data_IF_568453992889
#
_entry.id   IF_568453992889
#
_cell.length_a   1.000
_cell.length_b   1.000
_cell.length_c   1.000
_cell.angle_alpha   90.00
_cell.angle_beta   90.00
_cell.angle_gamma   90.00
#
_symmetry.space_group_name_H-M   'P 1'
#
loop_
_entity.id
_entity.type
_entity.pdbx_description
1 polymer ?
2 non-polymer ?
3 water ?
#
# COMPACT_ATOMS: atom_id res chain seq x y z
N UNK A 14 -5.37 2.73 23.76
CA UNK A 14 -5.76 1.39 24.24
C UNK A 14 -7.29 1.23 24.19
N UNK A 15 -8.05 2.20 24.72
CA UNK A 15 -9.54 2.24 24.62
C UNK A 15 -9.93 2.39 23.14
N UNK A 16 -9.25 3.29 22.44
CA UNK A 16 -9.38 3.54 20.99
C UNK A 16 -9.12 2.28 20.19
N UNK A 17 -8.05 1.54 20.47
CA UNK A 17 -7.62 0.42 19.58
C UNK A 17 -8.51 -0.80 19.86
N UNK A 18 -8.85 -1.05 21.11
CA UNK A 18 -9.66 -2.21 21.50
C UNK A 18 -11.01 -2.10 20.79
N UNK A 19 -11.45 -3.20 20.20
CA UNK A 19 -12.80 -3.28 19.65
C UNK A 19 -12.84 -4.00 18.33
N UNK A 20 -13.94 -3.82 17.62
CA UNK A 20 -14.26 -4.55 16.38
C UNK A 20 -14.00 -3.59 15.23
N UNK A 21 -13.13 -3.99 14.29
CA UNK A 21 -12.74 -3.17 13.13
C UNK A 21 -13.03 -3.96 11.85
N UNK A 22 -13.29 -3.22 10.80
CA UNK A 22 -13.56 -3.76 9.47
C UNK A 22 -12.69 -3.05 8.49
N UNK A 23 -12.21 -3.81 7.50
CA UNK A 23 -11.38 -3.19 6.47
C UNK A 23 -12.21 -3.01 5.20
N UNK A 24 -11.57 -2.56 4.15
CA UNK A 24 -12.25 -2.21 2.88
C UNK A 24 -12.74 -3.49 2.18
N UNK A 25 -12.28 -4.67 2.60
CA UNK A 25 -12.72 -5.94 2.01
C UNK A 25 -13.92 -6.51 2.79
N UNK A 26 -14.25 -5.91 3.94
CA UNK A 26 -15.27 -6.44 4.86
C UNK A 26 -14.74 -7.49 5.79
N UNK A 27 -13.43 -7.63 5.89
CA UNK A 27 -12.77 -8.50 6.89
C UNK A 27 -12.99 -7.90 8.28
N UNK A 28 -13.05 -8.74 9.30
CA UNK A 28 -13.39 -8.35 10.69
C UNK A 28 -12.18 -8.63 11.56
N UNK A 29 -11.71 -7.60 12.23
CA UNK A 29 -10.51 -7.59 13.11
C UNK A 29 -10.99 -7.28 14.54
N UNK A 30 -10.98 -8.25 15.43
CA UNK A 30 -11.46 -8.05 16.83
C UNK A 30 -10.22 -8.07 17.70
N UNK A 31 -9.90 -6.94 18.29
CA UNK A 31 -8.62 -6.81 19.03
C UNK A 31 -8.87 -6.27 20.42
N UNK A 32 -8.08 -6.74 21.35
CA UNK A 32 -7.91 -6.18 22.71
C UNK A 32 -6.50 -5.63 22.83
N UNK A 33 -6.37 -4.34 23.12
CA UNK A 33 -5.09 -3.67 23.40
C UNK A 33 -4.81 -3.76 24.91
N UNK A 34 -3.77 -4.50 25.31
CA UNK A 34 -3.30 -4.57 26.70
C UNK A 34 -2.63 -3.26 27.11
N UNK A 35 -2.57 -3.01 28.44
CA UNK A 35 -2.01 -1.76 29.00
C UNK A 35 -0.53 -1.64 28.64
N UNK A 36 0.16 -2.77 28.50
CA UNK A 36 1.64 -2.87 28.31
C UNK A 36 2.00 -3.29 26.86
N UNK A 37 1.14 -2.98 25.89
CA UNK A 37 1.57 -3.02 24.48
C UNK A 37 1.14 -4.28 23.74
N UNK A 38 0.41 -5.21 24.35
CA UNK A 38 -0.03 -6.45 23.67
C UNK A 38 -1.32 -6.17 22.87
N UNK A 39 -1.37 -6.73 21.67
CA UNK A 39 -2.61 -6.93 20.87
C UNK A 39 -2.94 -8.41 20.89
N UNK A 40 -4.21 -8.76 21.18
CA UNK A 40 -4.69 -10.14 21.10
C UNK A 40 -6.08 -10.14 20.46
N UNK A 41 -6.40 -11.18 19.75
CA UNK A 41 -7.79 -11.28 19.28
C UNK A 41 -7.94 -12.24 18.16
N UNK A 42 -8.87 -11.90 17.24
CA UNK A 42 -9.28 -12.81 16.15
C UNK A 42 -9.43 -11.99 14.87
N UNK A 43 -9.19 -12.66 13.75
CA UNK A 43 -9.29 -12.07 12.40
C UNK A 43 -10.09 -13.04 11.54
N UNK A 44 -11.10 -12.50 10.87
CA UNK A 44 -11.91 -13.23 9.89
C UNK A 44 -11.73 -12.53 8.56
N UNK A 45 -11.14 -13.20 7.59
CA UNK A 45 -10.96 -12.59 6.26
C UNK A 45 -12.20 -12.80 5.39
N UNK A 46 -12.62 -11.74 4.73
CA UNK A 46 -13.71 -11.78 3.73
C UNK A 46 -13.22 -12.43 2.43
N UNK A 47 -11.91 -12.60 2.25
CA UNK A 47 -11.32 -13.10 0.97
C UNK A 47 -10.29 -14.20 1.25
N UNK A 48 -9.90 -14.95 0.22
CA UNK A 48 -8.76 -15.87 0.29
C UNK A 48 -9.20 -17.27 0.58
N UNK A 49 -8.28 -18.16 1.00
CA UNK A 49 -8.48 -19.64 1.00
C UNK A 49 -9.70 -20.00 1.88
N UNK A 50 -10.76 -20.52 1.24
CA UNK A 50 -12.10 -20.72 1.84
C UNK A 50 -12.79 -19.41 2.17
N UNK A 85 -16.61 -19.61 13.58
CA UNK A 85 -15.42 -20.20 14.24
C UNK A 85 -14.42 -20.70 13.20
N UNK A 86 -14.92 -21.30 12.12
CA UNK A 86 -14.10 -21.99 11.07
C UNK A 86 -13.48 -20.95 10.14
N UNK A 87 -14.00 -19.71 10.13
CA UNK A 87 -13.43 -18.61 9.33
C UNK A 87 -12.63 -17.64 10.21
N UNK A 88 -12.47 -17.94 11.50
CA UNK A 88 -11.79 -16.99 12.42
C UNK A 88 -10.41 -17.55 12.74
N UNK A 89 -9.44 -16.64 12.89
CA UNK A 89 -8.04 -17.02 13.16
C UNK A 89 -7.51 -16.15 14.31
N UNK A 90 -6.63 -16.75 15.09
CA UNK A 90 -5.97 -16.03 16.22
C UNK A 90 -5.07 -14.97 15.64
N UNK A 91 -5.07 -13.82 16.28
CA UNK A 91 -4.00 -12.83 16.01
C UNK A 91 -3.29 -12.46 17.29
N UNK A 92 -2.03 -12.08 17.15
CA UNK A 92 -1.31 -11.43 18.24
C UNK A 92 -0.47 -10.32 17.64
N UNK A 93 -0.18 -9.30 18.40
CA UNK A 93 0.63 -8.16 17.94
C UNK A 93 1.08 -7.31 19.09
N UNK A 94 1.53 -6.12 18.74
CA UNK A 94 2.12 -5.14 19.65
C UNK A 94 1.69 -3.75 19.20
N UNK A 95 1.57 -2.83 20.13
CA UNK A 95 1.36 -1.42 19.77
C UNK A 95 2.17 -0.58 20.74
N UNK A 96 2.44 0.65 20.31
CA UNK A 96 3.12 1.66 21.14
C UNK A 96 2.12 2.15 22.20
N UNK A 97 2.31 1.75 23.45
CA UNK A 97 1.39 2.09 24.56
C UNK A 97 1.71 3.47 25.14
N UNK A 98 2.71 4.18 24.58
CA UNK A 98 2.99 5.58 24.98
C UNK A 98 3.36 6.43 23.76
N UNK A 99 2.40 6.69 22.85
CA UNK A 99 2.70 7.41 21.62
C UNK A 99 3.09 8.88 21.87
N UNK A 100 3.70 9.51 20.88
CA UNK A 100 3.97 10.96 20.83
C UNK A 100 2.65 11.69 21.10
N UNK A 101 2.68 12.93 21.59
CA UNK A 101 1.46 13.72 21.90
C UNK A 101 1.38 14.93 20.97
N UNK A 102 2.00 14.83 19.78
CA UNK A 102 2.13 15.92 18.78
C UNK A 102 1.14 15.69 17.62
N UNK A 103 0.07 14.91 17.84
CA UNK A 103 -0.91 14.51 16.82
C UNK A 103 -0.38 13.39 15.92
N UNK A 104 0.70 12.72 16.33
CA UNK A 104 1.22 11.54 15.61
C UNK A 104 0.26 10.37 15.83
N UNK A 105 0.12 9.50 14.85
CA UNK A 105 -0.53 8.20 15.06
C UNK A 105 0.26 7.29 15.99
N UNK A 106 -0.39 6.22 16.36
CA UNK A 106 0.13 5.19 17.25
C UNK A 106 0.58 3.96 16.45
N UNK A 107 1.87 3.65 16.50
CA UNK A 107 2.38 2.53 15.66
C UNK A 107 1.91 1.20 16.21
N UNK A 108 1.59 0.29 15.32
CA UNK A 108 1.19 -1.05 15.77
C UNK A 108 1.39 -2.09 14.68
N UNK A 109 1.28 -3.35 15.06
CA UNK A 109 1.34 -4.43 14.10
C UNK A 109 0.78 -5.71 14.64
N UNK A 110 0.38 -6.60 13.75
CA UNK A 110 -0.10 -7.92 14.21
C UNK A 110 0.09 -8.98 13.15
N UNK A 111 0.05 -10.21 13.59
CA UNK A 111 0.19 -11.41 12.75
C UNK A 111 -1.02 -12.32 12.89
N UNK A 112 -1.40 -12.88 11.77
CA UNK A 112 -2.31 -14.05 11.70
C UNK A 112 -1.59 -15.13 10.93
N UNK A 113 -1.45 -16.32 11.51
CA UNK A 113 -1.15 -17.55 10.75
C UNK A 113 -2.48 -18.19 10.39
N UNK A 114 -2.67 -18.53 9.13
CA UNK A 114 -3.98 -18.91 8.57
C UNK A 114 -4.24 -20.38 8.80
N UNK A 115 -4.09 -20.78 10.05
CA UNK A 115 -4.42 -22.13 10.53
C UNK A 115 -5.39 -21.99 11.69
N UNK A 116 -6.50 -22.74 11.65
CA UNK A 116 -7.37 -22.88 12.84
C UNK A 116 -7.68 -24.37 12.93
N UNK A 117 -8.69 -24.80 13.67
CA UNK A 117 -8.87 -26.26 13.88
C UNK A 117 -9.55 -26.89 12.66
N UNK A 118 -9.97 -26.08 11.68
CA UNK A 118 -10.82 -26.48 10.53
C UNK A 118 -10.10 -26.29 9.19
N UNK A 119 -9.20 -25.31 9.10
CA UNK A 119 -8.57 -24.91 7.82
C UNK A 119 -7.10 -24.58 8.02
N UNK A 120 -6.33 -24.74 6.97
CA UNK A 120 -4.89 -24.35 7.01
C UNK A 120 -4.46 -23.91 5.61
N UNK A 121 -4.16 -22.63 5.48
CA UNK A 121 -3.76 -22.02 4.20
C UNK A 121 -2.23 -21.97 4.09
N UNK A 122 -1.50 -22.51 5.08
CA UNK A 122 -0.02 -22.59 5.09
C UNK A 122 0.53 -21.22 4.70
N UNK A 123 0.10 -20.22 5.44
CA UNK A 123 0.49 -18.83 5.15
C UNK A 123 0.31 -18.00 6.41
N UNK A 124 0.89 -16.80 6.41
CA UNK A 124 0.82 -15.90 7.57
C UNK A 124 0.79 -14.49 7.00
N UNK A 125 -0.03 -13.63 7.57
CA UNK A 125 -0.07 -12.21 7.20
C UNK A 125 0.38 -11.40 8.40
N UNK A 126 1.19 -10.39 8.16
CA UNK A 126 1.50 -9.37 9.15
C UNK A 126 1.01 -8.05 8.62
N UNK A 127 0.39 -7.31 9.49
CA UNK A 127 -0.06 -5.91 9.21
C UNK A 127 0.82 -4.99 10.04
N UNK A 128 1.34 -3.97 9.42
CA UNK A 128 2.13 -2.95 10.13
C UNK A 128 1.47 -1.62 9.84
N UNK A 129 1.21 -0.81 10.86
CA UNK A 129 0.52 0.45 10.55
C UNK A 129 0.41 1.37 11.74
N UNK A 130 -0.53 2.29 11.65
CA UNK A 130 -0.76 3.23 12.77
C UNK A 130 -2.26 3.44 12.95
N UNK A 131 -2.59 3.58 14.21
CA UNK A 131 -3.93 3.98 14.69
C UNK A 131 -3.96 5.50 14.73
N UNK A 132 -4.97 6.08 14.09
CA UNK A 132 -5.24 7.54 14.05
C UNK A 132 -6.57 7.75 14.77
N UNK A 133 -6.53 8.40 15.93
CA UNK A 133 -7.76 8.74 16.68
C UNK A 133 -8.50 9.85 15.95
N UNK A 134 -9.70 10.20 16.40
CA UNK A 134 -10.44 11.38 15.91
C UNK A 134 -11.93 11.09 15.79
N UNK A 135 -12.64 11.97 15.08
CA UNK A 135 -14.06 11.78 14.72
C UNK A 135 -14.26 10.32 14.31
N UNK A 136 -13.67 9.90 13.19
CA UNK A 136 -13.67 8.47 12.77
C UNK A 136 -12.24 7.93 12.90
N UNK A 137 -11.97 7.24 14.01
CA UNK A 137 -10.73 6.49 14.27
C UNK A 137 -10.47 5.56 13.09
N UNK A 138 -9.21 5.40 12.74
CA UNK A 138 -8.85 4.56 11.58
C UNK A 138 -7.53 3.87 11.95
N UNK A 139 -7.37 2.64 11.52
CA UNK A 139 -6.04 1.96 11.48
C UNK A 139 -5.64 1.81 10.02
N UNK A 140 -4.55 2.47 9.65
CA UNK A 140 -4.02 2.39 8.28
C UNK A 140 -2.86 1.43 8.28
N UNK A 141 -2.87 0.46 7.40
CA UNK A 141 -1.86 -0.63 7.51
C UNK A 141 -1.31 -0.91 6.12
N UNK A 142 -0.11 -1.44 6.10
CA UNK A 142 0.41 -2.25 4.98
C UNK A 142 0.60 -3.66 5.49
N UNK A 143 0.53 -4.62 4.60
CA UNK A 143 0.60 -6.04 5.01
C UNK A 143 1.44 -6.87 4.09
N UNK A 144 2.04 -7.92 4.67
CA UNK A 144 2.82 -8.92 3.94
C UNK A 144 2.21 -10.28 4.24
N UNK A 145 1.83 -10.99 3.21
CA UNK A 145 1.23 -12.35 3.27
C UNK A 145 2.23 -13.32 2.68
N UNK A 146 2.89 -14.12 3.53
CA UNK A 146 3.89 -15.07 3.05
C UNK A 146 3.30 -16.46 3.10
N UNK A 147 3.43 -17.20 2.01
CA UNK A 147 3.00 -18.61 1.92
C UNK A 147 4.21 -19.48 2.14
N UNK A 148 4.05 -20.63 2.82
CA UNK A 148 5.10 -21.65 2.80
C UNK A 148 5.29 -22.12 1.37
N UNK A 149 6.51 -22.10 0.86
CA UNK A 149 6.86 -22.54 -0.51
C UNK A 149 8.07 -23.47 -0.46
N UNK A 150 8.28 -24.18 -1.55
CA UNK A 150 9.59 -24.77 -1.91
C UNK A 150 10.61 -23.65 -2.11
N UNK A 151 11.89 -23.98 -2.02
CA UNK A 151 12.96 -22.98 -2.29
C UNK A 151 12.80 -22.46 -3.72
N UNK A 152 12.44 -23.30 -4.70
CA UNK A 152 12.35 -22.87 -6.12
C UNK A 152 11.24 -21.82 -6.31
N UNK A 153 10.18 -21.84 -5.49
CA UNK A 153 9.03 -20.92 -5.63
C UNK A 153 9.08 -19.79 -4.59
N UNK A 154 10.14 -19.69 -3.81
CA UNK A 154 10.23 -18.74 -2.67
C UNK A 154 10.25 -17.29 -3.18
N UNK A 155 10.69 -17.04 -4.41
CA UNK A 155 10.67 -15.69 -5.04
C UNK A 155 9.23 -15.16 -5.08
N UNK A 156 8.26 -16.05 -5.23
CA UNK A 156 6.85 -15.68 -5.37
C UNK A 156 6.09 -15.91 -4.06
N UNK A 157 6.75 -15.98 -2.91
CA UNK A 157 6.11 -16.40 -1.62
C UNK A 157 5.24 -15.30 -1.01
N UNK A 158 5.41 -14.03 -1.38
CA UNK A 158 4.94 -12.92 -0.49
C UNK A 158 4.10 -11.91 -1.25
N UNK A 159 2.80 -11.84 -0.95
CA UNK A 159 1.96 -10.75 -1.42
C UNK A 159 2.08 -9.54 -0.50
N UNK A 160 1.91 -8.36 -1.07
CA UNK A 160 1.89 -7.10 -0.30
C UNK A 160 0.64 -6.31 -0.65
N UNK A 161 0.05 -5.70 0.36
CA UNK A 161 -1.05 -4.78 0.13
C UNK A 161 -1.25 -3.83 1.27
N UNK A 162 -2.44 -3.24 1.30
CA UNK A 162 -2.72 -2.17 2.26
C UNK A 162 -4.18 -2.32 2.64
N UNK A 163 -4.44 -2.20 3.94
CA UNK A 163 -5.81 -2.34 4.47
C UNK A 163 -6.05 -1.13 5.37
N UNK A 164 -7.24 -0.55 5.28
CA UNK A 164 -7.67 0.53 6.20
C UNK A 164 -8.89 0.00 6.95
N UNK A 165 -8.83 0.13 8.27
CA UNK A 165 -9.85 -0.37 9.20
C UNK A 165 -10.54 0.82 9.86
N UNK A 166 -11.86 0.72 9.95
CA UNK A 166 -12.70 1.63 10.75
C UNK A 166 -13.68 0.78 11.51
N UNK A 167 -14.27 1.35 12.56
CA UNK A 167 -15.22 0.62 13.40
C UNK A 167 -16.61 0.63 12.75
N UNK A 168 -16.76 1.22 11.56
CA UNK A 168 -18.08 1.29 10.87
C UNK A 168 -18.39 -0.07 10.23
N UNK A 169 -19.50 -0.70 10.62
CA UNK A 169 -19.92 -2.03 10.10
C UNK A 169 -20.25 -1.88 8.62
N UNK A 170 -19.90 -2.86 7.75
CA UNK A 170 -20.06 -2.68 6.29
C UNK A 170 -21.52 -2.43 5.87
N UNK B 13 -5.98 0.57 -24.26
CA UNK B 13 -5.90 1.51 -23.09
C UNK B 13 -4.88 2.62 -23.29
N UNK B 14 -4.12 2.63 -24.40
CA UNK B 14 -3.17 3.71 -24.74
C UNK B 14 -3.83 5.06 -24.53
N UNK B 15 -5.04 5.27 -25.04
CA UNK B 15 -5.78 6.56 -24.94
C UNK B 15 -6.18 6.80 -23.48
N UNK B 16 -6.63 5.73 -22.80
CA UNK B 16 -7.13 5.80 -21.40
C UNK B 16 -6.01 6.13 -20.41
N UNK B 17 -4.82 5.53 -20.57
CA UNK B 17 -3.67 5.79 -19.66
C UNK B 17 -3.09 7.17 -19.97
N UNK B 18 -2.97 7.53 -21.25
CA UNK B 18 -2.43 8.84 -21.66
C UNK B 18 -3.22 9.97 -21.00
N UNK B 19 -2.52 10.92 -20.38
CA UNK B 19 -3.16 12.11 -19.83
C UNK B 19 -2.55 12.55 -18.54
N UNK B 20 -3.31 13.34 -17.80
CA UNK B 20 -2.89 13.99 -16.55
C UNK B 20 -3.69 13.39 -15.41
N UNK B 21 -2.94 12.84 -14.46
CA UNK B 21 -3.49 12.12 -13.29
C UNK B 21 -3.02 12.79 -12.01
N UNK B 22 -3.84 12.70 -10.98
CA UNK B 22 -3.54 13.25 -9.65
C UNK B 22 -3.72 12.13 -8.65
N UNK B 23 -2.82 12.07 -7.66
CA UNK B 23 -3.00 11.08 -6.59
C UNK B 23 -3.54 11.79 -5.35
N UNK B 24 -3.73 11.02 -4.30
CA UNK B 24 -4.40 11.46 -3.04
C UNK B 24 -3.54 12.50 -2.31
N UNK B 25 -2.26 12.64 -2.66
CA UNK B 25 -1.34 13.67 -2.09
C UNK B 25 -1.40 14.95 -2.92
N UNK B 26 -2.07 14.93 -4.06
CA UNK B 26 -2.10 16.07 -5.01
C UNK B 26 -0.90 16.09 -5.94
N UNK B 27 -0.14 15.00 -6.05
CA UNK B 27 0.96 14.88 -7.03
C UNK B 27 0.35 14.80 -8.43
N UNK B 28 1.08 15.29 -9.41
CA UNK B 28 0.67 15.35 -10.83
C UNK B 28 1.54 14.41 -11.67
N UNK B 29 0.87 13.47 -12.32
CA UNK B 29 1.41 12.38 -13.13
C UNK B 29 0.93 12.66 -14.55
N UNK B 30 1.82 13.16 -15.40
CA UNK B 30 1.54 13.46 -16.82
C UNK B 30 2.22 12.39 -17.63
N UNK B 31 1.43 11.54 -18.30
CA UNK B 31 2.01 10.37 -18.99
C UNK B 31 1.42 10.25 -20.39
N UNK B 32 2.28 9.81 -21.28
CA UNK B 32 1.97 9.32 -22.64
C UNK B 32 2.24 7.81 -22.67
N UNK B 33 1.23 7.04 -23.06
CA UNK B 33 1.33 5.60 -23.34
C UNK B 33 1.56 5.40 -24.85
N UNK B 34 2.65 4.74 -25.23
CA UNK B 34 3.01 4.47 -26.64
C UNK B 34 2.36 3.17 -27.09
N UNK B 35 2.19 2.96 -28.40
CA UNK B 35 1.52 1.75 -28.92
C UNK B 35 2.33 0.50 -28.56
N UNK B 36 3.63 0.67 -28.36
CA UNK B 36 4.65 -0.39 -28.07
C UNK B 36 4.70 -0.80 -26.58
N UNK B 37 3.92 -0.19 -25.69
CA UNK B 37 3.99 -0.47 -24.24
C UNK B 37 4.83 0.53 -23.45
N UNK B 38 5.35 1.60 -24.06
CA UNK B 38 6.17 2.61 -23.37
C UNK B 38 5.26 3.56 -22.58
N UNK B 39 5.73 4.00 -21.42
CA UNK B 39 5.18 5.12 -20.64
C UNK B 39 6.28 6.19 -20.58
N UNK B 40 5.93 7.41 -20.94
CA UNK B 40 6.85 8.59 -20.88
C UNK B 40 6.09 9.74 -20.26
N UNK B 41 6.76 10.56 -19.48
CA UNK B 41 6.12 11.76 -18.97
C UNK B 41 6.91 12.42 -17.87
N UNK B 42 6.18 13.08 -16.98
CA UNK B 42 6.74 13.93 -15.93
C UNK B 42 5.92 13.65 -14.68
N UNK B 43 6.60 13.73 -13.54
CA UNK B 43 5.98 13.53 -12.24
C UNK B 43 6.32 14.75 -11.39
N UNK B 44 5.32 15.30 -10.73
CA UNK B 44 5.49 16.46 -9.83
C UNK B 44 4.94 16.03 -8.48
N UNK B 45 5.81 15.89 -7.48
CA UNK B 45 5.38 15.41 -6.16
C UNK B 45 4.95 16.61 -5.32
N UNK B 46 3.81 16.49 -4.68
CA UNK B 46 3.28 17.48 -3.72
C UNK B 46 4.10 17.41 -2.43
N UNK B 47 4.80 16.30 -2.19
CA UNK B 47 5.51 16.02 -0.91
C UNK B 47 6.95 15.61 -1.17
N UNK B 48 7.78 15.63 -0.13
CA UNK B 48 9.13 15.09 -0.22
C UNK B 48 10.19 16.16 -0.28
N UNK B 49 11.42 15.77 -0.61
CA UNK B 49 12.62 16.62 -0.43
C UNK B 49 12.45 17.89 -1.30
N UNK B 50 12.63 19.06 -0.67
CA UNK B 50 12.51 20.37 -1.32
C UNK B 50 11.10 20.95 -1.26
N UNK B 51 10.08 20.20 -0.82
CA UNK B 51 8.75 20.74 -0.52
C UNK B 51 8.75 21.35 0.89
N UNK B 84 5.28 23.79 -10.88
CA UNK B 84 6.64 24.36 -10.74
C UNK B 84 7.65 23.31 -11.21
N UNK B 85 8.52 23.71 -12.16
CA UNK B 85 9.52 22.86 -12.83
C UNK B 85 10.53 22.33 -11.79
N UNK B 86 10.69 23.03 -10.68
CA UNK B 86 11.60 22.60 -9.59
C UNK B 86 11.15 21.24 -9.07
N UNK B 87 9.83 21.03 -9.02
CA UNK B 87 9.18 19.86 -8.41
C UNK B 87 8.81 18.85 -9.50
N UNK B 88 9.28 19.02 -10.73
CA UNK B 88 8.89 18.13 -11.86
C UNK B 88 10.07 17.29 -12.35
N UNK B 89 9.80 16.00 -12.57
CA UNK B 89 10.86 15.03 -12.84
C UNK B 89 10.42 14.12 -13.98
N UNK B 90 11.41 13.61 -14.68
CA UNK B 90 11.23 12.67 -15.82
C UNK B 90 10.78 11.33 -15.24
N UNK B 91 9.81 10.70 -15.89
CA UNK B 91 9.47 9.28 -15.61
C UNK B 91 9.47 8.50 -16.91
N UNK B 92 9.68 7.20 -16.76
CA UNK B 92 9.59 6.20 -17.84
C UNK B 92 9.03 4.95 -17.21
N UNK B 93 8.29 4.20 -17.99
CA UNK B 93 7.83 2.89 -17.52
C UNK B 93 7.26 2.09 -18.68
N UNK B 94 6.47 1.09 -18.32
CA UNK B 94 5.92 0.13 -19.29
C UNK B 94 4.49 -0.15 -18.87
N UNK B 95 3.68 -0.60 -19.81
CA UNK B 95 2.33 -1.08 -19.52
C UNK B 95 2.03 -2.23 -20.47
N UNK B 96 1.14 -3.09 -20.04
CA UNK B 96 0.63 -4.23 -20.84
C UNK B 96 -0.26 -3.65 -21.95
N UNK B 97 0.22 -3.65 -23.19
CA UNK B 97 -0.49 -3.04 -24.34
C UNK B 97 -1.58 -3.98 -24.88
N UNK B 98 -1.68 -5.21 -24.37
CA UNK B 98 -2.72 -6.19 -24.78
C UNK B 98 -3.28 -6.87 -23.55
N UNK B 99 -4.02 -6.15 -22.69
CA UNK B 99 -4.55 -6.74 -21.45
C UNK B 99 -5.60 -7.82 -21.71
N UNK B 100 -5.96 -8.57 -20.67
CA UNK B 100 -7.10 -9.52 -20.66
C UNK B 100 -8.38 -8.74 -20.93
N UNK B 101 -9.41 -9.41 -21.46
CA UNK B 101 -10.71 -8.79 -21.79
C UNK B 101 -11.77 -9.30 -20.81
N UNK B 102 -11.34 -9.94 -19.71
CA UNK B 102 -12.22 -10.50 -18.64
C UNK B 102 -12.56 -9.41 -17.61
N UNK B 103 -12.39 -8.13 -17.94
CA UNK B 103 -12.59 -7.01 -17.00
C UNK B 103 -11.44 -6.84 -16.02
N UNK B 104 -10.33 -7.52 -16.24
CA UNK B 104 -9.07 -7.34 -15.48
C UNK B 104 -8.50 -5.94 -15.76
N UNK B 105 -7.82 -5.35 -14.78
CA UNK B 105 -7.01 -4.15 -14.99
C UNK B 105 -5.82 -4.41 -15.88
N UNK B 106 -5.17 -3.33 -16.28
CA UNK B 106 -3.98 -3.29 -17.12
C UNK B 106 -2.74 -3.04 -16.29
N UNK B 107 -1.87 -4.03 -16.20
CA UNK B 107 -0.64 -3.92 -15.37
C UNK B 107 0.25 -2.84 -15.96
N UNK B 108 0.88 -2.05 -15.08
CA UNK B 108 1.80 -1.01 -15.53
C UNK B 108 2.72 -0.62 -14.37
N UNK B 109 3.81 0.04 -14.71
CA UNK B 109 4.80 0.49 -13.73
C UNK B 109 5.57 1.63 -14.30
N UNK B 110 6.13 2.45 -13.43
CA UNK B 110 7.03 3.52 -13.88
C UNK B 110 8.01 3.89 -12.77
N UNK B 111 9.07 4.55 -13.18
CA UNK B 111 10.20 4.97 -12.34
C UNK B 111 10.35 6.47 -12.41
N UNK B 112 10.64 7.08 -11.26
CA UNK B 112 11.20 8.46 -11.22
C UNK B 112 12.47 8.42 -10.42
N UNK B 113 13.59 8.93 -10.98
CA UNK B 113 14.81 9.25 -10.21
C UNK B 113 14.72 10.72 -9.86
N UNK B 114 14.80 11.02 -8.57
CA UNK B 114 14.43 12.33 -8.01
C UNK B 114 15.58 13.31 -8.25
N UNK B 115 16.04 13.36 -9.48
CA UNK B 115 17.02 14.39 -9.93
C UNK B 115 16.42 15.13 -11.12
N UNK B 116 16.52 16.45 -11.11
CA UNK B 116 16.10 17.28 -12.24
C UNK B 116 17.16 18.38 -12.33
N UNK B 117 16.89 19.49 -13.04
CA UNK B 117 17.94 20.51 -13.25
C UNK B 117 18.10 21.33 -11.97
N UNK B 118 17.18 21.23 -11.02
CA UNK B 118 17.14 22.10 -9.81
C UNK B 118 17.53 21.36 -8.53
N UNK B 119 17.20 20.08 -8.46
CA UNK B 119 17.14 19.34 -7.19
C UNK B 119 17.66 17.92 -7.42
N UNK B 120 18.30 17.34 -6.40
CA UNK B 120 18.65 15.90 -6.41
C UNK B 120 18.44 15.33 -5.01
N UNK B 121 17.42 14.51 -4.87
CA UNK B 121 17.09 13.80 -3.62
C UNK B 121 17.80 12.45 -3.51
N UNK B 122 18.70 12.08 -4.44
CA UNK B 122 19.53 10.85 -4.38
C UNK B 122 18.65 9.64 -4.05
N UNK B 123 17.55 9.55 -4.75
CA UNK B 123 16.52 8.52 -4.50
C UNK B 123 15.76 8.26 -5.79
N UNK B 124 15.00 7.18 -5.79
CA UNK B 124 14.18 6.76 -6.93
C UNK B 124 12.94 6.05 -6.41
N UNK B 125 11.81 6.39 -6.98
CA UNK B 125 10.56 5.66 -6.69
C UNK B 125 10.13 4.90 -7.92
N UNK B 126 9.64 3.70 -7.69
CA UNK B 126 8.91 2.92 -8.69
C UNK B 126 7.50 2.67 -8.23
N UNK B 127 6.57 2.82 -9.16
CA UNK B 127 5.15 2.58 -8.91
C UNK B 127 4.82 1.36 -9.73
N UNK B 128 4.20 0.41 -9.10
CA UNK B 128 3.74 -0.84 -9.74
C UNK B 128 2.24 -0.94 -9.51
N UNK B 129 1.45 -1.15 -10.55
CA UNK B 129 0.00 -1.06 -10.35
C UNK B 129 -0.80 -1.52 -11.53
N UNK B 130 -2.05 -1.11 -11.54
CA UNK B 130 -2.96 -1.45 -12.64
C UNK B 130 -3.88 -0.26 -12.88
N UNK B 131 -4.14 -0.09 -14.16
CA UNK B 131 -5.10 0.85 -14.70
C UNK B 131 -6.47 0.17 -14.75
N UNK B 132 -7.49 0.81 -14.21
CA UNK B 132 -8.89 0.33 -14.34
C UNK B 132 -9.68 1.40 -15.11
N UNK B 133 -10.18 1.04 -16.29
CA UNK B 133 -10.94 1.95 -17.15
C UNK B 133 -12.39 2.08 -16.70
N UNK B 134 -13.22 2.70 -17.53
CA UNK B 134 -14.61 2.97 -17.15
C UNK B 134 -14.78 4.46 -16.94
N UNK B 135 -15.96 4.82 -16.45
CA UNK B 135 -16.43 6.21 -16.32
C UNK B 135 -15.57 6.99 -15.31
N UNK B 136 -15.09 6.32 -14.25
CA UNK B 136 -14.19 6.96 -13.25
C UNK B 136 -12.88 6.17 -13.23
N UNK B 137 -12.08 6.39 -14.26
CA UNK B 137 -10.83 5.67 -14.55
C UNK B 137 -9.90 5.89 -13.36
N UNK B 138 -9.11 4.89 -13.02
CA UNK B 138 -8.23 5.02 -11.83
C UNK B 138 -6.95 4.24 -12.11
N UNK B 139 -5.84 4.69 -11.57
CA UNK B 139 -4.62 3.84 -11.50
C UNK B 139 -4.37 3.56 -10.01
N UNK B 140 -4.34 2.30 -9.66
CA UNK B 140 -4.06 1.85 -8.29
C UNK B 140 -2.61 1.36 -8.25
N UNK B 141 -1.81 1.86 -7.32
CA UNK B 141 -0.37 1.54 -7.34
C UNK B 141 0.09 1.24 -5.91
N UNK B 142 1.16 0.48 -5.86
CA UNK B 142 2.04 0.46 -4.68
C UNK B 142 3.39 0.91 -5.16
N UNK B 143 4.15 1.52 -4.24
CA UNK B 143 5.44 2.10 -4.64
C UNK B 143 6.55 1.76 -3.66
N UNK B 144 7.77 1.80 -4.20
CA UNK B 144 9.02 1.61 -3.45
C UNK B 144 9.89 2.83 -3.72
N UNK B 145 10.24 3.54 -2.67
CA UNK B 145 11.15 4.71 -2.77
C UNK B 145 12.49 4.31 -2.16
N UNK B 146 13.53 4.17 -2.97
CA UNK B 146 14.84 3.74 -2.48
C UNK B 146 15.75 4.96 -2.48
N UNK B 147 16.41 5.20 -1.37
CA UNK B 147 17.47 6.25 -1.28
C UNK B 147 18.83 5.64 -1.44
N UNK B 148 19.75 6.36 -2.09
CA UNK B 148 21.18 6.03 -2.03
C UNK B 148 21.63 6.10 -0.60
N UNK B 149 22.24 5.04 -0.08
CA UNK B 149 22.72 5.03 1.33
C UNK B 149 24.13 4.45 1.40
N UNK B 150 24.78 4.61 2.55
CA UNK B 150 25.97 3.80 2.89
C UNK B 150 25.50 2.36 3.12
N UNK B 151 26.42 1.40 3.10
CA UNK B 151 26.11 -0.02 3.37
C UNK B 151 25.51 -0.10 4.79
N UNK B 152 26.01 0.69 5.73
CA UNK B 152 25.59 0.66 7.15
C UNK B 152 24.13 1.08 7.29
N UNK B 153 23.64 1.96 6.41
CA UNK B 153 22.24 2.47 6.51
C UNK B 153 21.31 1.83 5.47
N UNK B 154 21.79 0.85 4.73
CA UNK B 154 21.07 0.24 3.58
C UNK B 154 19.81 -0.45 4.10
N UNK B 155 19.82 -0.93 5.35
CA UNK B 155 18.60 -1.55 5.91
C UNK B 155 17.43 -0.58 5.86
N UNK B 156 17.67 0.74 5.99
CA UNK B 156 16.62 1.77 6.09
C UNK B 156 16.46 2.47 4.75
N UNK B 157 16.88 1.87 3.64
CA UNK B 157 17.00 2.62 2.35
C UNK B 157 15.64 2.80 1.70
N UNK B 158 14.64 2.00 2.04
CA UNK B 158 13.45 1.88 1.17
C UNK B 158 12.13 2.11 1.91
N UNK B 159 11.38 3.11 1.46
CA UNK B 159 9.99 3.39 1.89
C UNK B 159 9.04 2.64 0.96
N UNK B 160 7.90 2.28 1.50
CA UNK B 160 6.83 1.65 0.74
C UNK B 160 5.52 2.38 1.01
N UNK B 161 4.70 2.50 0.00
CA UNK B 161 3.38 3.07 0.17
C UNK B 161 2.49 2.75 -0.99
N UNK B 162 1.36 3.44 -1.02
CA UNK B 162 0.35 3.17 -2.08
C UNK B 162 -0.26 4.49 -2.50
N UNK B 163 -0.37 4.70 -3.81
CA UNK B 163 -0.97 5.92 -4.40
C UNK B 163 -2.11 5.48 -5.32
N UNK B 164 -3.24 6.19 -5.27
CA UNK B 164 -4.36 5.95 -6.23
C UNK B 164 -4.49 7.23 -7.05
N UNK B 165 -4.53 7.11 -8.37
CA UNK B 165 -4.57 8.27 -9.30
C UNK B 165 -5.95 8.34 -9.94
N UNK B 166 -6.47 9.54 -10.10
CA UNK B 166 -7.65 9.73 -10.98
C UNK B 166 -7.40 10.96 -11.84
N UNK B 167 -8.30 11.23 -12.77
CA UNK B 167 -8.11 12.39 -13.68
C UNK B 167 -8.72 13.67 -13.06
N UNK B 168 -9.28 13.60 -11.87
CA UNK B 168 -9.94 14.77 -11.22
C UNK B 168 -8.89 15.64 -10.52
N UNK B 169 -8.64 16.83 -11.10
CA UNK B 169 -7.81 17.93 -10.52
C UNK B 169 -8.40 18.24 -9.13
N UNK B 170 -7.63 18.07 -8.03
CA UNK B 170 -8.21 18.15 -6.67
C UNK B 170 -8.25 19.57 -6.09
X LIG C 1 -5.16 -16.59 -2.55
X LIG C 1 -4.37 -15.26 -2.63
X LIG C 1 -6.31 -12.93 3.39
X LIG C 1 -5.30 -14.10 3.51
X LIG C 1 -6.02 -15.44 3.76
X LIG C 1 -5.02 -16.65 3.65
X LIG C 1 -4.78 -17.04 2.20
X LIG C 1 -3.03 -18.23 0.78
X LIG C 1 -6.49 -16.61 -3.01
X LIG C 1 -2.50 -17.13 -0.18
X LIG C 1 -4.60 -17.71 -2.04
X LIG C 1 -8.54 -8.86 5.29
X LIG C 1 -7.66 -9.17 4.50
X LIG C 1 -7.64 -10.44 3.67
X LIG C 1 -6.54 -10.49 2.85
X LIG C 1 -5.70 -9.10 3.17
X LIG C 1 -4.38 -9.52 3.78
X LIG C 1 -4.61 -11.06 4.53
X LIG C 1 -6.48 -8.40 4.12
X LIG C 1 -5.45 -11.62 3.28
X LIG C 1 -3.47 -17.63 2.04
X LIG C 1 -3.15 -17.64 -1.53
X LIG C 1 -7.25 -17.81 -2.95
X LIG C 1 -8.71 -17.83 -3.45
X LIG C 1 -6.67 -18.95 -2.46
X LIG C 1 -5.37 -18.95 -1.98
X LIG C 1 -4.78 -20.29 -1.44
X LIG C 1 -2.08 -17.66 -2.19
X LIG C 1 -2.51 -18.78 -4.51
X LIG C 1 -0.76 -17.95 -1.53
X LIG C 1 0.50 -18.45 -2.26
X LIG C 1 0.75 -19.89 -2.31
X LIG C 1 -0.22 -20.87 -1.67
X LIG C 1 1.91 -20.37 -2.98
X LIG C 1 2.86 -19.44 -3.61
X LIG C 1 4.13 -19.91 -4.36
X LIG C 1 2.62 -18.04 -3.55
X LIG C 1 1.47 -17.52 -2.91
X LIG C 1 1.35 -15.94 -2.95
X LIG C 1 -1.14 -17.29 -0.19
X LIG C 1 -5.58 -16.87 1.33
X LIG D 1 13.25 13.84 2.61
X LIG D 1 14.75 14.08 2.26
X LIG D 1 7.91 11.48 -3.15
X LIG D 1 9.45 11.27 -3.07
X LIG D 1 10.27 12.55 -3.45
X LIG D 1 11.80 12.26 -3.25
X LIG D 1 12.22 12.30 -1.78
X LIG D 1 14.14 11.45 -0.26
X LIG D 1 12.42 14.92 2.96
X LIG D 1 13.37 10.60 0.74
X LIG D 1 12.71 12.58 2.55
X LIG D 1 3.35 11.43 -5.18
X LIG D 1 4.04 10.85 -4.36
X LIG D 1 5.11 11.49 -3.56
X LIG D 1 5.63 10.57 -2.66
X LIG D 1 4.87 9.13 -2.96
X LIG D 1 5.94 8.28 -3.54
X LIG D 1 7.21 9.14 -4.23
X LIG D 1 3.94 9.43 -3.94
X LIG D 1 7.14 10.17 -2.96
X LIG D 1 13.43 11.49 -1.54
X LIG D 1 13.60 11.45 2.07
X LIG D 1 11.05 14.72 3.27
X LIG D 1 10.17 15.91 3.67
X LIG D 1 10.51 13.44 3.23
X LIG D 1 11.32 12.37 2.86
X LIG D 1 10.66 10.94 2.82
X LIG D 1 13.95 10.45 2.74
X LIG D 1 14.79 11.25 5.05
X LIG D 1 14.65 9.25 2.21
X LIG D 1 15.79 8.51 2.92
X LIG D 1 17.10 9.12 2.95
X LIG D 1 17.38 10.45 2.29
X LIG D 1 18.17 8.44 3.63
X LIG D 1 17.95 7.16 4.28
X LIG D 1 19.06 6.38 5.03
X LIG D 1 16.66 6.57 4.24
X LIG D 1 15.57 7.21 3.60
X LIG D 1 14.21 6.39 3.69
X LIG D 1 13.99 9.38 0.82
X LIG D 1 11.59 12.89 -0.97
#
# INVERSE_FOLDING_TARGET
>A
MASMTGGQQMGRDQAGITGTWYNQLGSTFIVTAGADGALTGTYESAVGAGADNFANIPPERYVQVNGTPGPDETTLTTGDAGKNAESRYVLTGRYDSAPATDGSGTALGWTVAWKNNYRNAHSATTWSGQYVGGAEARINTQWLLTSGTTEANAWASTLVGHDTFTKVKPSAASIDAAKKAGVNNGNPLDAVQQ
>B
MASMTGGQQMGRDQAGITGTWYNQLGSTFIVTAGADGALTGTYESAVGAGADNFANIPPERYVQVNGTPGPDETTLTTGDAGKNAESRYVLTGRYDSAPATDGSGTALGWTVAWKNNYRNAHSATTWSGQYVGGAEARINTQWLLTSGTTEANAWASTLVGHDTFTKVKPSAASIDAAKKAGVNNGNPLDAVQQ
>C hetero
1 UFW C20 C21 C10 C11 C12 C13 C14 C16 C22 C17 C19 O01 C02 N03 C04 C05 C06 S07 N08 C09 N15 N18 C23 C24 C25 C26 C27 C28 AU1 N30 C31 C32 C33 C34 C35 C36 C37 C38 C39 C40 O41
>D hetero
1 UFW C20 C21 C10 C11 C12 C13 C14 C16 C22 C17 C19 O01 C02 N03 C04 C05 C06 S07 N08 C09 N15 N18 C23 C24 C25 C26 C27 C28 AU1 N30 C31 C32 C33 C34 C35 C36 C37 C38 C39 C40 O41
#
